data_IF_363819879534
#
_entry.id   IF_363819879534
#
_cell.length_a   1.000
_cell.length_b   1.000
_cell.length_c   1.000
_cell.angle_alpha   90.00
_cell.angle_beta   90.00
_cell.angle_gamma   90.00
#
_symmetry.space_group_name_H-M   'P 1'
#
loop_
_entity.id
_entity.type
_entity.pdbx_description
1 polymer ?
#
# COMPACT_ATOMS: atom_id res chain seq x y z
N UNK A 1 6.69 29.69 -7.75
CA UNK A 1 6.75 28.81 -7.34
C UNK A 1 6.54 27.54 -8.25
N UNK A 2 6.90 27.13 -9.05
CA UNK A 2 7.37 26.60 -10.43
C UNK A 2 7.42 25.04 -10.39
N UNK A 3 6.08 24.30 -10.96
CA UNK A 3 5.84 23.06 -10.93
C UNK A 3 7.14 21.87 -11.34
N UNK A 4 8.56 22.39 -10.82
CA UNK A 4 9.73 21.57 -11.08
C UNK A 4 10.57 20.89 -9.83
N UNK A 5 10.06 21.16 -8.68
CA UNK A 5 10.84 21.09 -6.95
C UNK A 5 9.96 19.60 -6.81
N UNK A 6 9.25 18.77 -8.18
CA UNK A 6 8.19 17.74 -8.22
C UNK A 6 9.00 16.78 -8.74
N UNK A 7 10.15 17.56 -9.07
CA UNK A 7 11.39 15.74 -9.82
C UNK A 7 11.60 15.25 -8.33
N UNK A 8 10.80 14.60 -8.30
CA UNK A 8 11.15 13.53 -7.60
C UNK A 8 12.32 13.56 -6.27
N UNK A 9 11.97 14.55 -4.91
CA UNK A 9 12.77 14.40 -4.44
C UNK A 9 13.46 12.96 -3.82
N UNK A 10 15.17 12.99 -4.16
CA UNK A 10 16.31 12.13 -3.85
C UNK A 10 15.86 11.35 -2.65
N UNK A 11 15.22 11.84 -1.79
CA UNK A 11 14.57 10.54 -0.88
C UNK A 11 13.61 9.81 -0.93
N UNK A 12 12.70 10.35 -1.94
CA UNK A 12 11.35 9.65 -2.23
C UNK A 12 12.11 8.60 -3.66
N UNK A 13 12.87 8.92 -4.60
CA UNK A 13 13.70 8.08 -5.09
C UNK A 13 14.32 6.97 -4.49
N UNK A 14 15.36 6.87 -3.37
CA UNK A 14 16.04 5.94 -2.75
C UNK A 14 14.72 5.18 -2.04
N UNK A 15 13.16 6.04 -2.05
CA UNK A 15 12.57 4.85 -0.85
C UNK A 15 11.82 4.11 -1.97
N UNK A 16 11.55 4.65 -3.11
CA UNK A 16 10.89 3.88 -4.34
C UNK A 16 11.84 3.09 -4.93
N UNK A 17 13.14 2.81 -4.90
CA UNK A 17 14.09 1.44 -5.36
C UNK A 17 14.53 0.68 -4.25
N UNK A 18 14.65 1.65 -2.75
CA UNK A 18 14.36 0.24 -1.78
C UNK A 18 12.87 -0.89 -1.26
N UNK A 19 11.94 0.27 -2.17
CA UNK A 19 10.81 -0.75 -1.73
C UNK A 19 10.83 -1.99 -3.03
N UNK A 20 11.06 -1.47 -4.25
CA UNK A 20 11.70 -2.40 -5.47
C UNK A 20 12.27 -3.89 -5.25
N UNK A 21 13.44 -3.63 -4.67
CA UNK A 21 14.49 -4.41 -4.09
C UNK A 21 13.64 -5.57 -3.28
N UNK A 22 12.85 -4.92 -2.09
CA UNK A 22 12.37 -5.66 -1.26
C UNK A 22 11.31 -6.60 -1.64
N UNK A 23 10.50 -6.06 -2.75
CA UNK A 23 8.91 -6.36 -3.44
C UNK A 23 9.98 -7.47 -4.50
N UNK A 24 10.95 -7.35 -5.08
CA UNK A 24 11.66 -8.56 -6.13
C UNK A 24 12.34 -9.82 -4.68
N UNK A 25 12.87 -9.34 -3.38
CA UNK A 25 12.85 -10.47 -2.69
C UNK A 25 12.22 -11.15 -2.29
N UNK A 26 11.01 -10.51 -1.89
CA UNK A 26 9.78 -11.21 -0.99
C UNK A 26 9.13 -12.38 -2.78
N UNK A 27 8.62 -11.64 -3.19
CA UNK A 27 8.24 -12.09 -4.63
C UNK A 27 6.69 -11.51 -4.44
N UNK A 28 6.71 -10.18 -4.25
CA UNK A 28 5.55 -9.14 -4.29
C UNK A 28 5.35 -8.67 -5.89
N UNK A 29 4.80 -8.87 -6.29
CA UNK A 29 3.86 -8.43 -7.50
C UNK A 29 3.70 -7.14 -7.72
N UNK A 30 3.10 -6.66 -8.80
CA UNK A 30 2.81 -5.39 -9.13
C UNK A 30 1.31 -5.75 -9.05
N UNK A 31 0.64 -6.72 -9.03
CA UNK A 31 -0.77 -6.86 -8.71
C UNK A 31 -1.27 -6.44 -7.35
N UNK A 32 -0.44 -7.46 -6.43
CA UNK A 32 -0.59 -7.20 -4.81
C UNK A 32 -0.22 -5.85 -4.73
N UNK A 33 0.92 -5.01 -4.75
CA UNK A 33 0.78 -3.56 -4.93
C UNK A 33 -0.20 -2.59 -5.07
N UNK A 34 -0.96 -3.42 -6.59
CA UNK A 34 -2.15 -2.51 -6.92
C UNK A 34 -3.25 -2.94 -5.77
N UNK A 35 -3.45 -4.19 -5.66
CA UNK A 35 -4.44 -4.66 -4.57
C UNK A 35 -4.08 -3.65 -2.97
N UNK A 36 -2.90 -3.48 -2.60
CA UNK A 36 -2.75 -2.74 -1.49
C UNK A 36 -2.81 -1.33 -1.64
N UNK A 37 -2.82 -0.48 -2.66
CA UNK A 37 -3.53 0.65 -2.67
C UNK A 37 -4.34 0.93 -3.20
N UNK A 38 -5.27 -0.11 -3.39
CA UNK A 38 -6.57 0.02 -3.26
C UNK A 38 -7.09 0.03 -2.02
N UNK A 39 -7.11 -0.96 -0.93
CA UNK A 39 -7.05 -1.03 0.21
C UNK A 39 -6.97 0.08 0.95
N UNK A 40 -5.58 0.41 0.81
CA UNK A 40 -5.08 1.69 1.76
C UNK A 40 -5.76 3.02 1.26
N UNK A 41 -6.62 3.00 -0.09
CA UNK A 41 -7.14 4.39 -0.47
C UNK A 41 -8.30 4.40 0.18
N UNK A 42 -8.62 3.20 0.62
CA UNK A 42 -10.44 2.95 1.39
C UNK A 42 -9.81 3.65 2.83
N UNK A 43 -8.63 2.82 3.31
CA UNK A 43 -8.63 2.84 4.90
C UNK A 43 -8.02 4.38 4.82
N UNK A 44 -7.23 4.56 4.34
CA UNK A 44 -7.16 5.96 4.96
C UNK A 44 -7.54 7.47 4.74
N UNK A 45 -8.76 7.52 3.94
CA UNK A 45 -9.57 8.49 4.40
C UNK A 45 -9.24 9.62 2.44
N UNK A 46 -9.94 10.27 2.81
CA UNK A 46 -10.02 11.24 1.60
C UNK A 46 -8.69 12.62 1.59
N UNK A 47 -8.25 12.68 0.55
CA UNK A 47 -7.06 13.41 0.86
C UNK A 47 -6.12 13.70 1.82
N UNK A 48 -5.03 12.83 0.86
CA UNK A 48 -3.52 13.42 0.62
C UNK A 48 -2.65 12.88 2.02
N UNK A 49 -3.51 12.45 3.12
CA UNK A 49 -2.88 11.99 4.10
C UNK A 49 -2.97 10.23 4.16
N UNK A 50 -1.96 9.47 3.69
CA UNK A 50 -1.96 7.64 3.92
C UNK A 50 -1.82 7.25 5.13
N UNK A 51 -2.54 8.04 6.24
CA UNK A 51 -2.64 7.64 7.27
C UNK A 51 -3.60 6.29 7.99
N UNK A 52 -2.95 5.26 7.45
CA UNK A 52 -3.38 3.59 8.36
C UNK A 52 -2.61 3.85 9.85
N UNK A 53 -4.07 3.73 10.54
CA UNK A 53 -3.98 3.40 12.00
C UNK A 53 -3.99 2.02 12.33
N UNK A 54 -3.48 1.51 13.49
CA UNK A 54 -2.87 -0.01 13.74
C UNK A 54 -4.59 -0.76 13.61
N UNK A 55 -5.36 -0.23 14.32
CA UNK A 55 -6.68 -0.76 14.49
C UNK A 55 -7.26 -0.58 13.13
N UNK A 56 -6.58 -0.57 11.59
CA UNK A 56 -7.25 -0.76 10.72
C UNK A 56 -6.32 -2.01 10.31
N UNK A 57 -4.94 -1.86 9.83
CA UNK A 57 -4.17 -3.18 9.92
C UNK A 57 -5.31 -4.63 10.39
N UNK A 58 -5.83 -4.23 11.84
CA UNK A 58 -6.33 -5.51 12.67
C UNK A 58 -7.71 -5.40 11.62
N UNK A 59 -8.38 -4.39 11.67
CA UNK A 59 -9.75 -4.61 10.50
C UNK A 59 -9.48 -5.84 9.33
N UNK A 60 -8.30 -5.21 8.38
CA UNK A 60 -8.08 -6.01 7.68
C UNK A 60 -8.12 -7.43 7.99
N UNK A 61 -7.38 -8.30 8.78
CA UNK A 61 -7.05 -9.60 9.20
C UNK A 61 -8.44 -9.87 9.02
N UNK A 62 -9.49 -9.41 9.82
CA UNK A 62 -10.87 -9.95 9.87
C UNK A 62 -11.71 -10.02 8.80
N UNK A 63 -11.37 -9.01 8.03
CA UNK A 63 -11.61 -8.78 6.27
C UNK A 63 -11.43 -10.75 5.54
N UNK A 64 -9.99 -10.31 5.86
CA UNK A 64 -9.24 -11.46 5.21
C UNK A 64 -10.38 -13.08 5.60
N UNK A 65 -10.16 -12.93 7.11
CA UNK A 65 -10.57 -14.44 7.37
C UNK A 65 -12.12 -14.93 7.18
N UNK A 66 -12.45 -13.63 6.94
CA UNK A 66 -14.47 -13.44 6.78
C UNK A 66 -14.14 -14.33 5.61
N UNK A 67 -13.20 -13.48 4.26
CA UNK A 67 -13.74 -14.08 3.05
C UNK A 67 -13.00 -15.42 2.94
N UNK A 68 -12.01 -16.07 3.40
CA UNK A 68 -11.49 -17.61 4.03
C UNK A 68 -12.29 -18.36 4.13
N UNK A 69 -13.75 -18.12 5.09
CA UNK A 69 -14.29 -18.88 5.62
C UNK A 69 -15.44 -19.12 4.97
N UNK A 70 -15.98 -18.04 3.69
CA UNK A 70 -17.12 -18.08 2.64
C UNK A 70 -16.55 -18.75 1.61
N UNK A 71 -15.32 -18.86 1.56
CA UNK A 71 -14.92 -20.20 0.48
C UNK A 71 -15.71 -21.26 0.39
N UNK A 72 -15.96 -21.58 -0.95
CA UNK A 72 -16.81 -23.38 -0.78
C UNK A 72 -15.48 -24.22 -1.32
N UNK A 73 -15.85 -25.10 -0.27
CA UNK A 73 -14.61 -25.88 -0.71
C UNK A 73 -14.84 -27.26 -1.46
#
# INVERSE_FOLDING_TARGET
>A
MSNREIGTSHTLSLRVADLKAKMRSTGITEHEMKTFQKVAAIMGGSEGSLRLYADDLIAASFVVEALDDHAPN
#
